data_IF_857919236757
#
_entry.id   IF_857919236757
#
_cell.length_a   1.000
_cell.length_b   1.000
_cell.length_c   1.000
_cell.angle_alpha   90.00
_cell.angle_beta   90.00
_cell.angle_gamma   90.00
#
_symmetry.space_group_name_H-M   'P 1'
#
loop_
_entity.id
_entity.type
_entity.pdbx_description
1 polymer ?
#
# COMPACT_ATOMS: atom_id res chain seq x y z
N UNK A 1 -1.43 -17.87 -3.67
CA UNK A 1 -0.44 -16.67 -3.82
C UNK A 1 -0.51 -15.59 -4.89
N UNK A 2 -0.25 -14.43 -4.49
CA UNK A 2 -0.39 -13.23 -5.10
C UNK A 2 1.24 -12.86 -5.77
N UNK A 3 1.51 -12.09 -7.09
CA UNK A 3 2.31 -11.38 -7.52
C UNK A 3 2.39 -10.31 -8.33
N UNK A 4 2.61 -9.84 -7.67
CA UNK A 4 2.80 -8.39 -8.70
C UNK A 4 4.38 -8.47 -9.85
N UNK A 5 3.58 -8.50 -10.99
CA UNK A 5 4.91 -8.41 -12.26
C UNK A 5 5.23 -7.06 -12.88
N UNK A 6 4.27 -5.89 -12.75
CA UNK A 6 4.57 -4.57 -13.05
C UNK A 6 5.43 -4.16 -12.33
N UNK A 7 6.33 -4.39 -11.45
CA UNK A 7 6.78 -3.48 -10.57
C UNK A 7 8.61 -3.61 -11.43
N UNK A 8 8.59 -2.62 -11.60
CA UNK A 8 10.25 -2.85 -12.95
C UNK A 8 11.38 -3.10 -12.06
N UNK A 9 12.84 -3.54 -12.30
CA UNK A 9 13.78 -3.89 -11.39
C UNK A 9 14.38 -2.40 -11.02
N UNK A 10 14.64 -1.61 -11.57
CA UNK A 10 14.90 0.07 -11.69
C UNK A 10 13.22 0.94 -11.44
N UNK A 11 13.30 1.70 -10.58
CA UNK A 11 12.00 2.45 -10.48
C UNK A 11 10.79 1.99 -10.04
N UNK A 12 9.72 2.43 -9.99
CA UNK A 12 8.18 2.37 -9.28
C UNK A 12 7.32 1.99 -10.05
N UNK A 13 6.45 0.99 -10.10
CA UNK A 13 4.98 0.60 -10.76
C UNK A 13 4.14 1.80 -10.58
N UNK A 14 3.30 1.31 -11.68
CA UNK A 14 1.83 3.00 -11.27
C UNK A 14 1.58 2.63 -10.31
N UNK A 15 0.93 3.31 -9.40
CA UNK A 15 0.05 3.46 -8.26
C UNK A 15 -0.91 2.12 -8.64
N UNK A 16 -2.11 2.80 -9.99
CA UNK A 16 -3.19 1.58 -9.92
C UNK A 16 -2.79 0.36 -9.83
N UNK A 17 -1.34 -0.35 -10.13
CA UNK A 17 -0.71 -1.48 -9.50
C UNK A 17 -1.15 -2.22 -8.40
N UNK A 18 -0.51 -1.04 -7.25
CA UNK A 18 -0.57 -1.14 -5.82
C UNK A 18 -1.82 -1.61 -5.30
N UNK A 19 -2.99 -0.39 -5.56
CA UNK A 19 -4.33 -0.48 -5.21
C UNK A 19 -4.70 -2.03 -5.94
N UNK A 20 -4.52 -2.46 -6.83
CA UNK A 20 -5.31 -3.31 -7.34
C UNK A 20 -4.87 -4.69 -6.62
N UNK A 21 -3.58 -4.30 -6.09
CA UNK A 21 -2.73 -5.88 -5.88
C UNK A 21 -3.83 -6.11 -3.92
N UNK A 22 -3.86 -4.38 -3.44
CA UNK A 22 -4.70 -4.59 -2.35
C UNK A 22 -5.91 -5.01 -2.64
N UNK A 23 -6.45 -4.90 -3.45
CA UNK A 23 -7.78 -5.67 -3.78
C UNK A 23 -7.69 -6.65 -3.77
N UNK A 24 -7.40 -6.96 -4.92
CA UNK A 24 -7.09 -8.65 -4.75
C UNK A 24 -6.39 -9.41 -3.36
N UNK A 25 -5.26 -8.77 -2.56
CA UNK A 25 -5.32 -9.22 -1.30
C UNK A 25 -6.76 -9.18 -0.52
N UNK A 26 -7.17 -8.11 -0.81
CA UNK A 26 -8.60 -8.09 0.74
C UNK A 26 -9.64 -9.33 -0.43
N UNK A 27 -9.68 -9.38 -1.13
CA UNK A 27 -10.54 -10.78 -1.85
C UNK A 27 -10.06 -12.33 -1.52
N UNK A 28 -9.11 -12.44 -1.51
CA UNK A 28 -8.13 -13.71 -0.90
C UNK A 28 -8.22 -13.99 0.46
N UNK A 29 -7.99 -12.96 1.26
CA UNK A 29 -7.93 -12.48 3.05
C UNK A 29 -9.87 -13.33 3.41
N UNK A 30 -10.47 -12.30 2.46
CA UNK A 30 -12.24 -12.78 2.47
C UNK A 30 -12.33 -14.20 2.46
N UNK A 31 -11.75 -15.22 1.60
CA UNK A 31 -12.09 -16.32 1.37
C UNK A 31 -10.66 -17.49 2.36
N UNK A 32 -10.42 -17.08 2.88
CA UNK A 32 -9.67 -17.70 4.08
C UNK A 32 -9.71 -17.13 5.41
N UNK A 33 -9.20 -18.32 6.79
CA UNK A 33 -9.30 -18.23 8.03
C UNK A 33 -7.63 -17.82 8.03
N UNK A 34 -7.23 -16.99 7.33
CA UNK A 34 -5.79 -16.70 7.94
C UNK A 34 -5.72 -15.70 8.58
N UNK A 35 -5.12 -15.29 9.52
CA UNK A 35 -5.00 -13.86 10.32
C UNK A 35 -3.70 -12.82 9.47
N UNK A 36 -2.66 -13.97 8.82
CA UNK A 36 -1.15 -13.59 8.40
C UNK A 36 -0.98 -13.82 6.88
N UNK A 37 -0.24 -12.26 6.98
CA UNK A 37 -0.10 -12.31 5.56
C UNK A 37 1.69 -12.23 5.18
N UNK A 38 2.36 -13.15 4.25
CA UNK A 38 4.02 -12.93 4.32
C UNK A 38 4.01 -12.18 2.84
N UNK A 39 4.59 -11.60 3.67
CA UNK A 39 5.12 -9.93 1.96
C UNK A 39 6.39 -10.35 1.47
N UNK A 40 6.83 -10.58 0.28
CA UNK A 40 8.58 -10.77 0.33
C UNK A 40 8.90 -10.18 -1.35
N UNK A 41 9.90 -9.47 -1.34
CA UNK A 41 10.44 -9.14 -2.87
C UNK A 41 11.92 -9.85 -2.56
N UNK A 42 12.84 -9.14 -3.46
CA UNK A 42 14.47 -9.88 -3.41
C UNK A 42 15.18 -9.47 -1.94
N UNK A 43 15.19 -8.22 -1.24
CA UNK A 43 15.76 -8.20 0.03
C UNK A 43 14.91 -8.07 1.26
N UNK A 44 13.25 -7.78 0.83
CA UNK A 44 12.23 -7.61 1.94
C UNK A 44 12.34 -6.53 2.92
N UNK A 45 12.90 -5.57 1.84
CA UNK A 45 13.50 -4.25 2.80
C UNK A 45 12.50 -3.14 1.62
N UNK A 46 12.65 -2.92 0.58
CA UNK A 46 12.32 -1.73 -0.10
C UNK A 46 10.92 -1.56 -0.74
N UNK A 47 10.41 -3.16 -1.61
CA UNK A 47 9.35 -2.93 -2.52
C UNK A 47 8.31 -3.85 -1.07
N UNK A 48 8.80 -4.48 -0.59
CA UNK A 48 7.62 -5.30 0.64
C UNK A 48 7.10 -4.19 1.87
N UNK A 49 8.33 -3.42 2.17
CA UNK A 49 8.38 -2.63 3.26
C UNK A 49 7.32 -1.13 2.37
N UNK A 50 7.64 -0.83 1.12
CA UNK A 50 6.61 0.28 0.48
C UNK A 50 5.45 -0.34 0.32
N UNK A 51 5.16 -1.41 0.22
CA UNK A 51 3.86 -2.25 0.00
C UNK A 51 3.43 -2.35 2.22
N UNK A 52 3.60 -2.60 2.56
CA UNK A 52 3.71 -2.65 3.96
C UNK A 52 2.96 -1.64 4.30
N UNK A 53 3.40 -0.13 4.35
CA UNK A 53 3.23 0.93 5.05
C UNK A 53 2.06 1.48 3.83
N UNK A 54 1.84 1.42 2.29
CA UNK A 54 0.96 1.71 2.09
C UNK A 54 -0.81 0.98 2.64
N UNK A 55 -0.17 -0.31 2.77
CA UNK A 55 -1.67 -1.34 3.26
C UNK A 55 -1.57 -0.48 4.81
N UNK A 56 -0.86 -0.32 5.60
CA UNK A 56 -0.95 0.33 6.91
C UNK A 56 -2.18 1.10 6.65
N UNK A 57 -1.34 2.44 6.03
CA UNK A 57 -1.76 3.73 5.58
C UNK A 57 -2.95 3.46 4.87
N UNK A 58 -3.25 2.70 4.14
CA UNK A 58 -4.95 2.99 3.55
C UNK A 58 -5.90 2.36 4.28
N UNK A 59 -5.65 1.68 5.03
CA UNK A 59 -6.70 1.25 6.07
C UNK A 59 -7.00 2.10 7.21
N UNK A 60 -5.76 2.75 7.71
CA UNK A 60 -6.15 3.90 8.53
C UNK A 60 -6.58 4.87 7.87
N UNK A 61 -6.29 5.23 6.87
CA UNK A 61 -7.48 6.07 5.80
C UNK A 61 -8.66 6.09 6.12
N UNK A 62 -9.09 4.98 5.28
CA UNK A 62 -10.49 4.01 5.44
C UNK A 62 -11.22 4.16 6.80
N UNK A 63 -10.50 4.17 7.74
CA UNK A 63 -11.09 3.81 9.36
C UNK A 63 -11.02 4.98 10.01
N UNK A 64 -10.21 6.05 10.13
CA UNK A 64 -9.57 7.11 10.83
C UNK A 64 -9.72 8.61 9.82
N UNK A 65 -9.70 8.03 8.63
CA UNK A 65 -9.66 9.49 8.10
C UNK A 65 -7.92 10.13 7.94
N UNK A 66 -6.63 9.38 8.29
CA UNK A 66 -5.90 10.26 8.59
C UNK A 66 -4.69 9.37 8.44
N UNK A 67 -3.32 9.81 7.47
CA UNK A 67 -2.61 9.45 6.93
C UNK A 67 -0.89 10.00 7.61
N UNK A 68 0.04 8.74 7.91
CA UNK A 68 0.83 9.23 8.42
C UNK A 68 2.30 8.53 7.93
N UNK A 69 2.76 8.86 7.07
CA UNK A 69 3.64 7.75 5.84
C UNK A 69 4.74 8.00 7.02
N UNK A 70 5.24 9.28 7.61
CA UNK A 70 6.70 9.36 8.47
C UNK A 70 7.09 8.04 9.34
N UNK A 71 5.67 8.10 10.24
CA UNK A 71 5.10 7.03 11.22
C UNK A 71 4.98 5.63 11.28
N UNK A 72 4.90 5.57 9.95
CA UNK A 72 4.24 4.03 9.49
C UNK A 72 6.11 3.76 9.45
N UNK A 73 6.97 4.63 8.27
CA UNK A 73 8.15 3.72 8.16
C UNK A 73 8.51 3.82 8.80
N UNK A 74 8.85 4.65 10.38
CA UNK A 74 9.18 4.77 11.46
C UNK A 74 9.27 3.64 12.39
N UNK A 75 8.38 3.27 12.64
CA UNK A 75 7.90 2.39 13.03
C UNK A 75 8.44 0.92 12.17
N UNK A 76 7.65 0.72 11.25
CA UNK A 76 8.60 -0.71 10.18
C UNK A 76 9.72 -0.63 10.31
N UNK A 77 10.67 0.39 10.59
CA UNK A 77 12.56 0.68 10.75
C UNK A 77 12.50 -0.28 12.15
N UNK A 78 11.92 -0.42 13.08
CA UNK A 78 12.30 -1.25 14.26
C UNK A 78 12.25 -2.34 14.23
N UNK A 79 11.05 -2.92 13.16
CA UNK A 79 10.86 -4.37 13.24
C UNK A 79 11.94 -4.62 12.05
N UNK A 80 12.21 -4.08 11.15
CA UNK A 80 12.99 -4.25 9.80
C UNK A 80 13.63 -3.20 9.81
N UNK A 81 15.09 -3.13 10.06
CA UNK A 81 15.95 -2.08 9.39
C UNK A 81 16.31 -1.61 8.12
N UNK A 82 16.14 -0.60 7.52
CA UNK A 82 16.69 -0.42 6.64
C UNK A 82 15.19 0.10 5.54
N UNK A 83 14.13 -0.47 5.82
CA UNK A 83 12.57 -0.06 5.42
C UNK A 83 12.81 0.67 4.77
N UNK A 84 12.30 1.07 3.66
CA UNK A 84 12.44 2.05 2.63
C UNK A 84 13.80 3.37 2.52
N UNK A 85 15.09 2.75 2.37
CA UNK A 85 16.08 3.92 2.61
C UNK A 85 15.66 4.80 1.67
N UNK A 86 15.17 4.91 0.27
CA UNK A 86 15.47 5.81 -0.68
C UNK A 86 14.00 6.79 -0.75
N UNK A 87 14.10 8.23 -1.11
CA UNK A 87 13.04 9.12 -0.83
C UNK A 87 12.22 8.59 -1.98
N UNK A 88 12.51 7.87 -3.62
CA UNK A 88 11.41 8.17 -4.30
C UNK A 88 10.32 6.98 -3.84
N UNK A 89 10.47 5.86 -3.05
CA UNK A 89 9.29 4.84 -2.44
C UNK A 89 8.91 5.69 -1.42
N UNK A 90 9.49 6.78 -0.83
CA UNK A 90 9.04 7.40 0.73
C UNK A 90 7.77 8.36 0.13
N UNK A 91 8.09 8.93 -1.07
CA UNK A 91 7.12 9.77 -2.14
C UNK A 91 6.01 8.87 -2.86
N UNK A 92 6.34 7.82 -3.64
CA UNK A 92 5.30 6.85 -3.90
C UNK A 92 4.28 6.45 -3.47
N UNK A 93 4.76 6.38 -1.52
CA UNK A 93 3.86 6.06 -0.33
C UNK A 93 2.90 7.11 -0.70
N UNK A 94 2.92 8.13 -0.95
CA UNK A 94 2.01 9.34 -1.04
C UNK A 94 1.20 9.19 -1.62
N UNK A 95 2.10 9.08 -2.92
CA UNK A 95 1.14 9.14 -5.15
C UNK A 95 0.20 7.97 -4.60
N UNK A 96 0.09 7.09 -4.04
CA UNK A 96 -0.35 5.72 -4.18
C UNK A 96 -1.71 5.82 -3.10
N UNK A 97 -1.36 6.83 -2.00
CA UNK A 97 -2.41 7.08 -1.30
C UNK A 97 -3.47 8.13 -1.66
N UNK A 98 -2.99 9.26 -2.31
CA UNK A 98 -3.37 10.28 -3.51
C UNK A 98 -4.24 10.21 -4.48
N UNK A 99 -3.73 9.29 -5.26
CA UNK A 99 -4.62 8.20 -5.86
C UNK A 99 -5.51 7.42 -5.71
N UNK A 100 -5.72 6.88 -4.32
CA UNK A 100 -6.42 5.99 -3.95
C UNK A 100 -7.94 7.24 -3.52
N UNK A 101 -7.37 8.07 -2.46
CA UNK A 101 -7.97 9.16 -2.24
C UNK A 101 -9.30 9.97 -3.62
N UNK A 102 -8.32 10.18 -3.90
CA UNK A 102 -9.46 10.63 -5.87
C UNK A 102 -9.91 9.65 -6.25
N UNK A 103 -9.87 8.75 -6.58
CA UNK A 103 -10.63 7.33 -6.98
C UNK A 103 -11.96 6.82 -5.71
N UNK A 104 -11.66 7.32 -4.56
CA UNK A 104 -12.84 7.43 -3.59
C UNK A 104 -13.69 8.40 -3.41
N UNK A 105 -13.12 9.56 -3.49
CA UNK A 105 -13.95 10.86 -3.94
C UNK A 105 -15.11 10.94 -5.26
N UNK A 106 -13.99 10.88 -6.43
CA UNK A 106 -15.08 10.18 -7.72
C UNK A 106 -15.93 9.68 -7.48
N UNK A 107 -16.04 8.32 -6.29
CA UNK A 107 -16.74 7.11 -6.56
C UNK A 107 -18.00 7.65 -5.53
N UNK A 108 -17.83 9.02 -4.51
CA UNK A 108 -18.51 9.33 -3.94
C UNK A 108 -19.65 10.48 -4.23
N UNK A 109 -19.43 11.17 -4.98
CA UNK A 109 -19.58 12.22 -5.99
C UNK A 109 -20.68 11.49 -6.92
N UNK A 110 -21.03 9.87 -7.03
CA UNK A 110 -21.84 9.30 -7.90
C UNK A 110 -23.01 9.05 -7.16
N UNK A 111 -22.65 8.88 -5.62
CA UNK A 111 -23.83 8.82 -5.09
C UNK A 111 -24.64 9.57 -3.67
N UNK A 112 -24.52 10.89 -4.32
CA UNK A 112 -25.25 12.37 -3.91
C UNK A 112 -26.94 12.43 -5.10
N UNK A 113 -26.90 11.55 -6.31
CA UNK A 113 -27.78 12.16 -7.43
C UNK A 113 -29.06 10.75 -7.47
N UNK A 114 -29.43 10.35 -6.09
CA UNK A 114 -30.51 9.39 -5.82
C UNK A 114 -30.91 9.52 -4.66
#
# INVERSE_FOLDING_TARGET
MIQLTSWPLEGLPHPTAIISLIDKLKHVLMSTSSKQTVVMCSDGVVRSGTFLVIHSQLERLKTEGVVDVFQAIKSARIHRPGVIPNTDHYVFCYEVLADFVERMEAYHNFKTLM
#
